data_IF_992555674496
#
_entry.id   IF_992555674496
#
_cell.length_a   1.000
_cell.length_b   1.000
_cell.length_c   1.000
_cell.angle_alpha   90.00
_cell.angle_beta   90.00
_cell.angle_gamma   90.00
#
_symmetry.space_group_name_H-M   'P 1'
#
loop_
_entity.id
_entity.type
_entity.pdbx_description
1 polymer ?
#
# COMPACT_ATOMS: atom_id res chain seq x y z
N UNK A 1 -18.73 -15.25 43.44
CA UNK A 1 -17.85 -15.14 42.31
C UNK A 1 -16.49 -15.85 41.99
N UNK A 2 -15.86 -15.93 43.15
CA UNK A 2 -14.99 -16.73 43.44
C UNK A 2 -14.71 -18.08 43.15
N UNK A 3 -15.90 -18.84 42.98
CA UNK A 3 -15.62 -20.38 42.43
C UNK A 3 -15.47 -20.95 41.41
N UNK A 4 -15.47 -20.02 40.32
CA UNK A 4 -15.65 -20.27 38.73
C UNK A 4 -14.56 -20.43 38.35
N UNK A 5 -13.57 -19.57 38.66
CA UNK A 5 -12.13 -18.96 38.11
C UNK A 5 -11.55 -20.45 38.47
N UNK A 6 -11.44 -20.42 39.86
CA UNK A 6 -10.33 -22.02 40.68
C UNK A 6 -10.84 -23.07 39.86
N UNK A 7 -11.91 -23.64 39.06
CA UNK A 7 -12.34 -24.38 38.14
C UNK A 7 -11.57 -24.23 36.59
N UNK A 8 -11.44 -23.25 36.44
CA UNK A 8 -10.83 -23.00 34.91
C UNK A 8 -8.82 -23.61 34.96
N UNK A 9 -8.65 -23.25 36.53
CA UNK A 9 -6.89 -23.02 36.61
C UNK A 9 -6.80 -24.67 36.92
N UNK A 10 -7.98 -25.30 37.52
CA UNK A 10 -7.61 -26.69 37.48
C UNK A 10 -7.22 -27.87 36.86
N UNK A 11 -8.36 -27.15 35.25
CA UNK A 11 -8.13 -28.16 33.99
C UNK A 11 -6.74 -27.63 33.42
N UNK A 12 -6.40 -26.23 33.73
CA UNK A 12 -5.23 -26.05 32.86
C UNK A 12 -4.17 -27.14 33.44
N UNK A 13 -4.30 -27.28 34.56
CA UNK A 13 -2.93 -27.55 35.29
C UNK A 13 -3.07 -29.54 34.76
N UNK A 14 -4.22 -30.23 34.48
CA UNK A 14 -4.27 -31.50 34.13
C UNK A 14 -4.28 -31.94 32.82
N UNK A 15 -3.63 -31.16 31.96
CA UNK A 15 -3.46 -30.53 30.48
C UNK A 15 -1.88 -30.62 29.81
N UNK A 16 -1.07 -30.20 31.26
CA UNK A 16 0.20 -29.65 30.68
C UNK A 16 1.49 -31.45 31.06
N UNK A 17 0.71 -32.67 31.13
CA UNK A 17 1.11 -33.70 31.15
C UNK A 17 1.04 -34.76 30.17
N UNK A 18 0.46 -34.56 29.09
CA UNK A 18 0.08 -35.14 27.93
C UNK A 18 1.09 -35.54 26.88
N UNK A 19 1.95 -36.29 26.39
CA UNK A 19 3.09 -36.57 25.86
C UNK A 19 2.97 -36.60 24.37
N UNK A 20 4.07 -35.69 23.45
CA UNK A 20 4.52 -34.79 22.60
C UNK A 20 4.25 -35.96 21.24
N UNK A 21 3.71 -37.59 21.28
CA UNK A 21 3.45 -38.38 20.40
C UNK A 21 2.76 -39.07 19.86
N UNK A 22 1.22 -37.92 19.56
CA UNK A 22 0.08 -38.56 19.34
C UNK A 22 0.45 -38.58 17.57
N UNK A 23 0.21 -39.30 16.58
CA UNK A 23 0.04 -39.66 15.21
C UNK A 23 -1.30 -38.30 15.02
N UNK A 24 -1.19 -38.09 14.22
CA UNK A 24 -2.18 -37.14 13.98
C UNK A 24 -3.46 -37.36 13.86
N UNK A 25 -4.84 -37.72 14.39
CA UNK A 25 -6.09 -38.54 14.54
C UNK A 25 -7.11 -37.70 12.65
N UNK A 26 -6.62 -39.04 12.13
CA UNK A 26 -7.64 -39.11 10.92
C UNK A 26 -8.94 -38.39 11.46
N UNK A 27 -9.78 -37.44 10.60
CA UNK A 27 -10.63 -36.84 10.97
C UNK A 27 -11.89 -37.24 11.07
N UNK A 28 -11.88 -37.63 12.75
CA UNK A 28 -13.55 -38.47 13.14
C UNK A 28 -14.25 -37.33 13.76
N UNK A 29 -15.63 -37.87 13.24
CA UNK A 29 -16.30 -36.70 13.92
C UNK A 29 -16.45 -36.63 15.49
N UNK A 30 -16.43 -35.06 15.71
CA UNK A 30 -16.47 -34.41 16.89
C UNK A 30 -17.63 -34.93 17.64
N UNK A 31 -17.13 -35.10 18.81
CA UNK A 31 -18.57 -36.07 20.12
C UNK A 31 -19.67 -34.64 19.97
N UNK A 32 -20.76 -34.82 20.34
CA UNK A 32 -21.56 -33.97 21.05
C UNK A 32 -20.91 -33.02 22.15
N UNK A 33 -20.47 -33.40 22.92
CA UNK A 33 -19.83 -32.99 24.02
C UNK A 33 -18.68 -32.18 23.66
N UNK A 34 -17.88 -32.49 22.58
CA UNK A 34 -16.63 -31.76 22.33
C UNK A 34 -17.64 -30.63 21.33
N UNK A 35 -18.13 -30.73 20.74
CA UNK A 35 -19.33 -29.54 19.90
C UNK A 35 -19.49 -28.25 20.86
N UNK A 36 -20.34 -28.72 22.18
CA UNK A 36 -20.53 -28.20 23.07
C UNK A 36 -19.58 -27.57 24.08
N UNK A 37 -18.12 -27.89 24.38
CA UNK A 37 -17.13 -27.10 24.59
C UNK A 37 -16.87 -26.42 23.74
N UNK A 38 -16.56 -26.77 22.11
CA UNK A 38 -16.03 -25.73 21.16
C UNK A 38 -16.67 -24.17 21.14
N UNK A 39 -18.02 -24.58 21.45
CA UNK A 39 -18.73 -23.47 21.44
C UNK A 39 -19.01 -22.40 22.62
N UNK A 40 -19.00 -23.40 23.75
CA UNK A 40 -18.32 -22.60 24.83
C UNK A 40 -17.03 -21.86 24.72
N UNK A 41 -15.79 -22.04 24.48
CA UNK A 41 -14.59 -21.09 24.46
C UNK A 41 -14.73 -20.52 23.51
N UNK A 42 -15.61 -20.81 22.03
CA UNK A 42 -15.67 -19.77 21.14
C UNK A 42 -16.68 -18.08 21.33
N UNK A 43 -17.74 -18.69 22.03
CA UNK A 43 -18.36 -17.61 23.03
C UNK A 43 -17.82 -16.51 23.73
N UNK A 44 -17.35 -17.51 24.69
CA UNK A 44 -16.18 -16.64 25.77
C UNK A 44 -14.71 -16.11 24.90
N UNK A 45 -14.31 -16.99 24.07
CA UNK A 45 -12.92 -15.83 23.25
C UNK A 45 -13.48 -14.81 22.70
N UNK A 46 -14.47 -15.05 21.92
CA UNK A 46 -15.18 -13.94 21.02
C UNK A 46 -15.20 -12.44 21.77
N UNK A 47 -15.95 -12.87 23.32
CA UNK A 47 -16.38 -11.79 24.74
C UNK A 47 -14.86 -11.18 24.88
N UNK A 48 -14.19 -11.76 25.34
CA UNK A 48 -12.76 -11.74 25.78
C UNK A 48 -11.82 -10.55 24.74
N UNK A 49 -12.29 -10.91 23.39
CA UNK A 49 -11.61 -10.26 21.93
C UNK A 49 -12.07 -8.78 22.12
N UNK A 50 -13.70 -8.63 22.55
CA UNK A 50 -14.02 -7.37 22.14
C UNK A 50 -13.77 -6.82 23.78
N UNK A 51 -13.48 -7.62 24.63
CA UNK A 51 -13.12 -7.11 26.07
C UNK A 51 -11.54 -6.48 26.49
N UNK A 52 -10.88 -6.58 24.90
CA UNK A 52 -9.26 -6.79 24.67
C UNK A 52 -8.27 -7.18 25.64
N UNK A 53 -9.46 -8.49 25.87
CA UNK A 53 -8.49 -9.42 27.07
C UNK A 53 -7.62 -10.59 26.39
N UNK A 54 -6.74 -9.99 25.12
CA UNK A 54 -6.21 -11.11 24.19
C UNK A 54 -5.63 -12.22 24.84
N UNK A 55 -4.26 -11.88 25.61
CA UNK A 55 -4.09 -13.55 26.37
C UNK A 55 -4.89 -14.01 27.07
N UNK A 56 -6.08 -14.05 27.38
CA UNK A 56 -7.66 -14.73 28.05
C UNK A 56 -8.27 -15.35 26.65
N UNK A 57 -8.56 -14.65 25.63
CA UNK A 57 -8.67 -15.07 24.37
C UNK A 57 -7.95 -16.08 23.26
N UNK A 58 -6.30 -15.83 23.62
CA UNK A 58 -5.59 -16.88 22.95
C UNK A 58 -5.83 -18.05 23.52
N UNK A 59 -6.15 -18.39 24.78
CA UNK A 59 -6.26 -19.37 25.55
C UNK A 59 -7.27 -19.85 25.17
N UNK A 60 -8.36 -19.51 24.97
CA UNK A 60 -9.82 -19.98 24.88
C UNK A 60 -9.90 -20.38 23.43
N UNK A 61 -9.30 -19.77 22.57
CA UNK A 61 -8.94 -19.89 21.14
C UNK A 61 -8.17 -21.32 20.80
N UNK A 62 -7.21 -21.56 21.82
CA UNK A 62 -6.21 -22.74 21.96
C UNK A 62 -6.83 -24.08 21.86
N UNK A 63 -7.76 -23.69 23.22
CA UNK A 63 -8.89 -25.18 23.27
C UNK A 63 -10.01 -25.16 21.93
N UNK A 64 -10.44 -24.11 21.54
CA UNK A 64 -10.91 -24.59 20.55
C UNK A 64 -9.86 -25.16 18.85
N UNK A 65 -9.03 -24.60 18.92
CA UNK A 65 -7.97 -25.24 17.80
C UNK A 65 -7.87 -27.02 18.35
N UNK A 66 -8.03 -27.09 19.44
CA UNK A 66 -7.49 -28.53 19.94
C UNK A 66 -8.53 -29.01 19.38
N UNK A 67 -9.87 -28.86 20.24
CA UNK A 67 -10.90 -29.41 19.45
C UNK A 67 -11.14 -29.68 18.15
N UNK A 68 -10.95 -28.82 16.83
CA UNK A 68 -10.93 -28.32 15.51
C UNK A 68 -9.84 -27.57 15.38
N UNK A 69 -8.54 -28.72 15.10
CA UNK A 69 -7.41 -28.19 14.62
C UNK A 69 -7.48 -26.98 13.25
N UNK A 70 -8.36 -28.07 12.32
CA UNK A 70 -8.48 -27.16 10.93
C UNK A 70 -9.91 -26.47 10.92
N UNK A 71 -10.37 -25.55 11.76
CA UNK A 71 -11.16 -24.75 11.63
C UNK A 71 -10.60 -23.18 11.46
N UNK A 72 -11.31 -23.41 9.88
CA UNK A 72 -10.30 -21.69 9.64
C UNK A 72 -11.09 -20.65 10.19
N UNK A 73 -11.80 -20.57 10.44
CA UNK A 73 -12.43 -19.21 11.80
C UNK A 73 -11.84 -19.34 12.81
N UNK A 74 -11.45 -20.15 13.76
CA UNK A 74 -10.41 -20.27 14.88
C UNK A 74 -9.20 -19.98 14.54
N UNK A 75 -8.87 -20.59 13.22
CA UNK A 75 -7.22 -20.32 13.12
C UNK A 75 -7.50 -18.54 12.50
N UNK A 76 -8.15 -17.82 11.96
CA UNK A 76 -8.65 -16.59 11.89
C UNK A 76 -8.38 -15.77 12.56
N UNK A 77 -9.27 -16.22 14.26
CA UNK A 77 -9.29 -15.19 15.01
C UNK A 77 -7.91 -15.34 15.79
N UNK A 78 -7.55 -16.65 15.77
CA UNK A 78 -6.27 -16.43 16.73
C UNK A 78 -4.64 -15.84 15.76
N UNK A 79 -4.98 -15.94 14.41
CA UNK A 79 -3.94 -14.78 13.98
C UNK A 79 -4.11 -13.40 14.37
N UNK A 80 -5.75 -12.62 14.51
CA UNK A 80 -6.00 -11.44 14.73
C UNK A 80 -5.58 -11.08 16.40
N UNK A 81 -5.54 -12.28 16.72
CA UNK A 81 -5.38 -12.27 18.58
C UNK A 81 -3.49 -12.27 19.00
N UNK A 82 -3.18 -12.75 18.07
CA UNK A 82 -1.38 -13.36 17.81
C UNK A 82 -0.89 -11.58 17.34
N UNK A 83 -2.03 -11.31 16.32
CA UNK A 83 -1.26 -9.62 16.14
C UNK A 83 -1.72 -8.65 16.94
N UNK A 84 -2.59 -8.70 17.86
CA UNK A 84 -2.98 -7.44 18.71
C UNK A 84 -1.55 -8.08 19.49
N UNK A 85 -0.85 -8.65 20.18
CA UNK A 85 -0.30 -9.34 21.34
C UNK A 85 1.65 -8.86 20.75
N UNK A 86 1.09 -8.62 19.43
CA UNK A 86 2.56 -7.73 19.00
C UNK A 86 3.10 -9.18 18.09
N UNK A 87 2.64 -9.94 18.17
CA UNK A 87 3.61 -11.39 17.46
C UNK A 87 3.29 -11.71 16.33
N UNK A 88 3.33 -10.91 15.06
CA UNK A 88 3.57 -10.96 14.37
C UNK A 88 3.70 -12.22 13.00
N UNK A 89 4.86 -12.80 13.64
CA UNK A 89 5.15 -14.34 12.66
C UNK A 89 4.18 -15.25 13.10
N UNK A 90 4.08 -15.47 14.50
CA UNK A 90 2.61 -16.64 14.94
C UNK A 90 1.28 -16.04 14.12
N UNK A 91 1.19 -14.58 14.22
CA UNK A 91 -0.04 -14.35 13.31
C UNK A 91 -0.01 -14.92 12.12
N UNK A 92 0.61 -14.51 10.94
CA UNK A 92 0.89 -14.92 9.90
C UNK A 92 1.12 -16.31 9.79
N UNK A 93 1.69 -17.09 10.93
CA UNK A 93 0.95 -18.76 10.46
C UNK A 93 -0.32 -19.13 11.14
N UNK A 94 -0.68 -18.55 11.72
CA UNK A 94 -2.16 -18.61 12.08
C UNK A 94 -3.24 -18.06 10.70
N UNK A 95 -2.48 -16.78 10.20
CA UNK A 95 -3.33 -16.78 8.94
C UNK A 95 -3.22 -17.60 7.74
N UNK A 96 -1.91 -17.97 7.07
CA UNK A 96 -1.91 -18.96 6.39
C UNK A 96 -2.52 -20.38 6.58
N UNK A 97 -2.26 -20.88 7.90
CA UNK A 97 -3.01 -22.09 8.39
C UNK A 97 -4.73 -21.87 8.22
N UNK A 98 -5.01 -20.62 8.75
CA UNK A 98 -6.52 -20.32 8.34
C UNK A 98 -6.77 -20.81 6.40
N UNK A 99 -6.28 -19.42 5.89
CA UNK A 99 -6.11 -19.93 4.26
C UNK A 99 -6.33 -21.44 3.62
N UNK A 100 -5.12 -22.47 4.38
CA UNK A 100 -4.94 -23.44 3.70
C UNK A 100 -5.91 -24.54 3.89
N UNK A 101 -6.68 -24.05 5.39
CA UNK A 101 -8.29 -24.91 5.86
C UNK A 101 -9.25 -24.64 4.74
N UNK A 102 -9.44 -23.84 4.24
CA UNK A 102 -10.23 -23.57 3.66
C UNK A 102 -10.84 -24.04 2.35
N UNK A 103 -11.65 -24.24 1.39
CA UNK A 103 -11.47 -24.77 0.26
C UNK A 103 -10.95 -23.67 -0.93
N UNK A 104 -10.65 -24.01 -2.25
CA UNK A 104 -9.66 -23.07 -3.06
C UNK A 104 -11.11 -21.93 -3.18
N UNK A 105 -10.25 -21.04 -3.26
CA UNK A 105 -11.90 -19.54 -3.61
C UNK A 105 -12.58 -19.56 -2.64
N UNK A 106 -12.74 -19.97 -1.27
CA UNK A 106 -13.42 -19.31 -0.39
C UNK A 106 -12.86 -18.49 0.66
N UNK A 107 -11.71 -19.01 0.83
CA UNK A 107 -11.44 -17.50 1.72
C UNK A 107 -12.05 -16.72 2.22
N UNK A 108 -12.24 -16.36 2.89
CA UNK A 108 -12.95 -14.62 3.61
C UNK A 108 -11.77 -13.33 3.05
N UNK A 109 -12.90 -12.61 2.49
CA UNK A 109 -12.00 -11.33 1.99
C UNK A 109 -10.50 -10.54 2.89
N UNK A 110 -11.48 -10.84 4.62
CA UNK A 110 -10.63 -10.17 5.26
C UNK A 110 -9.40 -10.52 5.48
N UNK A 111 -9.07 -12.06 5.58
CA UNK A 111 -8.55 -13.47 5.62
C UNK A 111 -7.52 -12.62 4.47
N UNK A 112 -7.87 -12.70 3.19
CA UNK A 112 -6.42 -12.44 1.88
C UNK A 112 -6.29 -10.77 2.61
N UNK A 113 -6.87 -9.89 2.66
CA UNK A 113 -6.41 -8.63 2.93
C UNK A 113 -5.34 -8.72 4.12
N UNK A 114 -5.30 -9.66 5.33
CA UNK A 114 -4.18 -9.67 6.00
C UNK A 114 -3.26 -10.37 5.69
N UNK A 115 -3.48 -11.46 4.22
CA UNK A 115 -2.21 -12.07 4.35
C UNK A 115 -1.73 -11.08 3.22
N UNK A 116 -2.04 -10.58 2.44
CA UNK A 116 -2.21 -9.46 1.34
C UNK A 116 -0.72 -8.47 1.64
N UNK A 117 -1.35 -7.81 3.45
CA UNK A 117 -0.47 -7.02 3.50
C UNK A 117 0.55 -7.72 4.75
N UNK A 118 0.59 -8.43 5.27
CA UNK A 118 2.00 -9.33 5.54
C UNK A 118 2.81 -9.40 4.35
N UNK A 119 2.37 -10.13 2.97
CA UNK A 119 3.41 -10.38 2.00
C UNK A 119 3.96 -9.24 1.59
N UNK A 120 3.08 -8.15 1.47
CA UNK A 120 3.82 -7.18 1.00
C UNK A 120 4.71 -6.55 1.74
N UNK A 121 4.53 -6.71 3.55
CA UNK A 121 5.23 -5.52 4.17
C UNK A 121 6.93 -6.86 4.72
N UNK A 122 7.03 -7.98 4.05
CA UNK A 122 7.82 -8.93 3.25
C UNK A 122 8.08 -8.82 2.29
N UNK A 123 7.66 -8.12 1.57
CA UNK A 123 8.09 -8.15 -0.23
C UNK A 123 8.39 -9.30 -0.47
N UNK A 124 7.41 -10.38 -0.30
CA UNK A 124 6.94 -11.87 -1.00
C UNK A 124 5.79 -11.15 -1.89
N UNK A 125 6.04 -10.67 -2.91
CA UNK A 125 4.92 -9.87 -4.13
C UNK A 125 4.65 -10.75 -5.10
N UNK A 126 4.76 -11.89 -5.66
CA UNK A 126 3.92 -12.93 -5.82
C UNK A 126 3.22 -13.30 -5.07
N UNK A 127 3.62 -13.36 -4.03
CA UNK A 127 2.15 -14.20 -2.65
C UNK A 127 1.19 -12.81 -2.61
N UNK A 128 1.61 -11.73 -2.62
CA UNK A 128 0.74 -10.84 -2.01
C UNK A 128 -0.74 -10.91 -3.67
N UNK A 129 0.44 -10.14 -4.63
CA UNK A 129 -0.82 -10.82 -5.66
C UNK A 129 -1.61 -11.66 -6.25
N UNK A 130 -1.17 -12.93 -5.50
CA UNK A 130 -2.03 -14.06 -5.60
C UNK A 130 -2.94 -13.87 -4.52
N UNK A 131 -3.41 -13.21 -3.43
CA UNK A 131 -4.58 -12.55 -2.51
C UNK A 131 -5.33 -11.77 -3.28
N UNK A 132 -4.49 -10.45 -4.06
CA UNK A 132 -5.54 -10.07 -4.75
C UNK A 132 -5.99 -9.90 -5.79
N UNK A 133 -5.50 -11.07 -6.45
CA UNK A 133 -6.20 -11.70 -7.32
C UNK A 133 -7.31 -12.56 -7.06
N UNK A 134 -7.49 -13.31 -6.08
CA UNK A 134 -8.95 -14.28 -5.54
C UNK A 134 -9.63 -13.06 -5.02
N UNK A 135 -9.36 -11.43 -4.47
CA UNK A 135 -10.19 -10.87 -4.30
C UNK A 135 -10.83 -9.87 -5.42
N UNK A 136 -10.04 -10.04 -6.56
CA UNK A 136 -10.46 -9.56 -7.93
C UNK A 136 -11.37 -10.66 -8.56
N UNK A 137 -11.14 -11.69 -8.80
CA UNK A 137 -11.66 -12.42 -9.22
C UNK A 137 -13.67 -12.69 -9.01
N UNK A 138 -13.65 -11.86 -7.66
CA UNK A 138 -15.30 -12.15 -6.49
C UNK A 138 -15.84 -10.70 -6.90
N UNK A 139 -14.96 -9.97 -7.43
CA UNK A 139 -14.94 -8.16 -7.35
C UNK A 139 -15.47 -7.67 -8.94
N UNK A 140 -15.65 -6.96 -9.51
CA UNK A 140 -15.39 -5.82 -10.18
C UNK A 140 -13.72 -5.16 -10.34
N UNK A 141 -13.09 -5.01 -11.56
CA UNK A 141 -11.51 -4.67 -11.39
C UNK A 141 -12.11 -2.70 -11.21
N UNK A 142 -12.27 -2.73 -9.96
CA UNK A 142 -11.81 -1.44 -9.33
C UNK A 142 -10.89 -0.48 -9.05
N UNK A 143 -11.08 0.61 -8.56
CA UNK A 143 -9.94 1.74 -8.32
C UNK A 143 -9.26 1.57 -7.18
N UNK A 144 -9.72 0.86 -6.10
CA UNK A 144 -9.04 -0.25 -5.07
C UNK A 144 -7.80 -1.40 -5.81
N UNK A 145 -8.71 -2.20 -6.86
CA UNK A 145 -8.04 -3.10 -7.25
C UNK A 145 -6.68 -2.48 -8.37
N UNK A 146 -6.91 -2.06 -9.02
CA UNK A 146 -5.85 -1.16 -9.52
C UNK A 146 -4.56 -0.37 -8.63
N UNK A 147 -5.07 0.55 -7.51
CA UNK A 147 -4.48 0.64 -6.43
C UNK A 147 -3.65 -0.07 -6.18
N UNK A 148 -3.72 -1.24 -5.50
CA UNK A 148 -3.38 -2.37 -4.99
C UNK A 148 -2.33 -2.93 -5.80
N UNK A 149 -2.55 -3.27 -6.96
CA UNK A 149 -1.59 -3.82 -8.24
C UNK A 149 -0.46 -2.64 -8.39
N UNK A 150 -1.05 -1.41 -8.84
CA UNK A 150 0.17 -0.40 -8.86
C UNK A 150 0.94 -0.53 -7.70
N UNK A 151 0.63 0.14 -6.77
CA UNK A 151 1.21 -0.49 -4.84
C UNK A 151 2.46 -1.86 -5.00
N UNK A 152 1.98 -2.91 -5.37
CA UNK A 152 2.53 -4.41 -5.49
C UNK A 152 4.03 -4.16 -6.47
N UNK A 153 3.00 -3.42 -7.44
CA UNK A 153 4.56 -3.55 -8.70
C UNK A 153 5.75 -2.51 -8.56
N UNK A 154 5.04 -1.49 -8.05
CA UNK A 154 6.08 -0.06 -7.71
C UNK A 154 6.80 -0.69 -6.71
N UNK A 155 6.33 -1.27 -5.98
CA UNK A 155 7.01 -1.77 -4.58
C UNK A 155 8.35 -3.03 -5.42
N UNK A 156 7.36 -3.59 -6.01
CA UNK A 156 8.76 -4.34 -6.24
C UNK A 156 9.41 -4.16 -7.61
N UNK A 157 9.58 -2.91 -8.10
CA UNK A 157 10.14 -2.68 -9.46
C UNK A 157 9.91 -3.08 -10.38
N UNK A 158 8.91 -3.48 -10.68
CA UNK A 158 7.96 -3.61 -11.98
C UNK A 158 7.30 -2.74 -12.50
N UNK A 159 7.74 -1.39 -13.00
CA UNK A 159 7.23 -0.60 -13.69
C UNK A 159 6.54 -0.59 -14.83
N UNK A 160 6.52 -1.37 -15.86
CA UNK A 160 5.57 -1.94 -16.67
C UNK A 160 4.43 -2.59 -16.17
N UNK A 161 4.32 -3.24 -15.42
CA UNK A 161 3.06 -4.03 -14.50
C UNK A 161 2.34 -2.98 -13.81
N UNK A 162 2.82 -2.28 -13.10
CA UNK A 162 2.59 -1.03 -12.61
C UNK A 162 1.60 -0.15 -13.38
N UNK A 163 2.13 0.19 -14.77
CA UNK A 163 1.55 0.99 -15.88
C UNK A 163 0.47 0.25 -16.67
N UNK A 164 0.45 -0.69 -16.13
CA UNK A 164 -0.54 -1.61 -17.16
C UNK A 164 -1.87 -1.97 -15.88
N UNK A 165 -1.76 -2.32 -14.57
CA UNK A 165 -2.86 -1.61 -14.00
C UNK A 165 -3.23 -1.15 -13.82
N UNK A 166 -2.85 0.96 -13.94
CA UNK A 166 -3.23 1.64 -13.57
C UNK A 166 -3.65 1.70 -15.49
N UNK A 167 -3.35 1.54 -16.47
CA UNK A 167 -4.33 1.40 -17.74
C UNK A 167 -4.97 0.52 -17.92
N UNK A 168 -5.18 -0.67 -17.45
CA UNK A 168 -6.20 -1.31 -17.35
C UNK A 168 -8.01 -0.68 -16.35
N UNK A 169 -7.23 0.33 -15.36
CA UNK A 169 -8.55 0.85 -14.80
C UNK A 169 -8.65 2.24 -15.98
N UNK A 170 -7.45 2.68 -16.26
CA UNK A 170 -8.28 4.00 -17.00
C UNK A 170 -8.87 3.68 -18.27
N UNK A 171 -8.85 2.48 -18.74
CA UNK A 171 -10.23 1.99 -19.85
C UNK A 171 -11.53 2.41 -19.54
N UNK A 172 -11.75 1.93 -17.95
CA UNK A 172 -12.96 2.25 -17.75
C UNK A 172 -13.25 3.83 -17.31
N UNK A 173 -12.32 4.31 -16.61
CA UNK A 173 -12.74 6.15 -16.01
C UNK A 173 -11.03 6.46 -16.57
N UNK A 174 -11.50 7.17 -18.10
CA UNK A 174 -10.10 7.78 -18.97
C UNK A 174 -9.90 9.21 -17.90
N UNK A 175 -10.79 9.28 -17.39
CA UNK A 175 -10.74 10.86 -16.49
C UNK A 175 -10.11 11.02 -15.11
N UNK A 176 -10.40 9.94 -14.22
CA UNK A 176 -9.59 9.93 -13.22
C UNK A 176 -8.09 10.46 -12.68
N UNK A 177 -7.99 11.50 -12.46
CA UNK A 177 -7.23 12.26 -12.85
C UNK A 177 -5.72 11.80 -11.31
N UNK A 178 -5.83 11.36 -10.53
CA UNK A 178 -5.29 10.22 -9.95
C UNK A 178 -4.93 9.48 -10.08
N UNK A 179 -5.18 8.80 -11.20
CA UNK A 179 -4.47 7.26 -12.10
C UNK A 179 -3.80 7.77 -13.17
N UNK A 180 -4.06 9.05 -13.74
CA UNK A 180 -3.20 9.83 -14.72
C UNK A 180 -2.31 10.17 -14.26
N UNK A 181 -2.07 10.50 -12.77
CA UNK A 181 -0.99 11.58 -12.04
C UNK A 181 0.34 10.14 -11.62
N UNK A 182 -0.72 9.18 -11.09
CA UNK A 182 0.60 8.15 -11.10
C UNK A 182 1.02 7.36 -12.51
N UNK A 183 0.35 7.07 -13.10
CA UNK A 183 0.79 7.04 -14.93
C UNK A 183 2.01 8.12 -15.46
N UNK A 184 1.77 9.21 -14.91
CA UNK A 184 2.70 10.17 -15.46
C UNK A 184 3.98 10.23 -14.85
N UNK A 185 4.11 10.04 -13.62
CA UNK A 185 5.15 9.77 -11.93
C UNK A 185 5.72 8.70 -12.97
N UNK A 186 4.95 7.28 -13.48
CA UNK A 186 5.69 6.02 -13.90
C UNK A 186 6.69 6.41 -14.99
N UNK A 187 6.07 7.28 -16.05
CA UNK A 187 6.29 7.50 -17.26
C UNK A 187 7.65 8.77 -17.19
N UNK A 188 7.44 9.75 -16.64
CA UNK A 188 8.86 10.24 -16.00
C UNK A 188 10.07 9.67 -15.28
N UNK A 189 9.69 8.70 -14.59
CA UNK A 189 10.91 7.75 -13.69
C UNK A 189 11.33 7.15 -14.79
N UNK A 190 10.45 6.30 -15.66
CA UNK A 190 11.38 5.55 -16.87
C UNK A 190 11.98 5.82 -18.04
N UNK A 191 11.80 7.38 -18.37
CA UNK A 191 12.47 7.80 -19.31
C UNK A 191 11.60 7.63 -20.73
N UNK A 192 10.12 7.35 -20.38
CA UNK A 192 9.30 7.20 -21.75
C UNK A 192 9.59 8.20 -22.93
N UNK A 193 9.17 7.94 -24.05
CA UNK A 193 9.32 8.55 -25.29
C UNK A 193 8.89 10.19 -24.96
N UNK A 194 9.30 11.45 -25.18
CA UNK A 194 8.96 12.67 -25.61
C UNK A 194 7.45 12.46 -26.14
N UNK A 195 6.74 12.06 -26.72
CA UNK A 195 5.74 12.07 -27.25
C UNK A 195 4.60 11.24 -26.21
N UNK A 196 4.55 10.10 -25.66
CA UNK A 196 3.79 9.62 -24.55
C UNK A 196 3.70 10.81 -23.34
N UNK A 197 5.04 11.19 -22.98
CA UNK A 197 5.07 11.72 -22.19
C UNK A 197 4.47 13.29 -22.48
N UNK A 198 4.45 13.94 -23.48
CA UNK A 198 3.73 15.16 -23.43
C UNK A 198 2.06 15.14 -23.65
N UNK A 199 2.25 14.01 -24.23
CA UNK A 199 0.47 13.01 -24.47
C UNK A 199 -0.08 13.54 -23.07
N UNK A 200 0.33 13.01 -22.23
CA UNK A 200 -0.02 12.41 -20.99
C UNK A 200 -0.14 13.97 -20.22
N UNK A 201 1.04 14.76 -20.05
CA UNK A 201 0.68 16.04 -19.81
C UNK A 201 -0.08 17.01 -20.00
N UNK A 202 -0.87 16.64 -21.87
CA UNK A 202 -1.61 18.07 -22.16
C UNK A 202 -2.73 16.90 -21.70
N UNK A 203 -2.86 15.87 -21.41
CA UNK A 203 -4.37 14.83 -21.35
C UNK A 203 -4.77 15.63 -19.98
N UNK A 204 -3.84 15.16 -18.92
CA UNK A 204 -4.00 15.85 -17.47
C UNK A 204 -4.35 17.68 -17.54
N UNK A 205 -3.47 18.13 -18.14
CA UNK A 205 -4.02 19.99 -18.47
C UNK A 205 -5.51 20.40 -18.79
N UNK A 206 -5.90 18.94 -19.86
CA UNK A 206 -7.52 19.19 -20.17
C UNK A 206 -7.99 19.14 -19.51
N UNK A 207 -7.95 18.25 -18.39
CA UNK A 207 -9.25 17.97 -17.13
C UNK A 207 -8.57 19.26 -15.88
N UNK A 208 -7.61 19.58 -15.73
CA UNK A 208 -6.89 20.25 -14.65
C UNK A 208 -6.06 21.41 -15.45
N UNK A 209 -6.40 22.55 -15.49
CA UNK A 209 -5.72 23.28 -16.79
C UNK A 209 -4.46 24.11 -15.28
N UNK A 210 -4.89 23.94 -14.36
CA UNK A 210 -4.13 24.69 -13.21
C UNK A 210 -3.32 23.74 -12.64
N UNK A 211 -3.21 22.88 -12.87
CA UNK A 211 -2.47 21.94 -12.15
C UNK A 211 -0.88 22.18 -12.04
N UNK A 212 -0.75 22.87 -10.99
CA UNK A 212 0.83 23.51 -11.38
C UNK A 212 1.87 23.07 -11.34
N UNK A 213 2.10 21.20 -10.65
CA UNK A 213 2.78 20.51 -10.50
C UNK A 213 2.88 20.27 -12.05
N UNK A 214 2.32 19.94 -12.53
CA UNK A 214 2.03 19.24 -13.87
C UNK A 214 2.24 20.21 -14.72
N UNK A 215 2.01 21.42 -14.61
CA UNK A 215 2.62 22.90 -15.38
C UNK A 215 4.43 23.03 -15.35
N UNK A 216 4.62 23.29 -14.23
CA UNK A 216 6.01 23.02 -14.10
C UNK A 216 7.01 21.63 -14.46
N UNK A 217 6.48 20.51 -14.19
CA UNK A 217 7.29 19.74 -14.59
C UNK A 217 7.14 19.43 -16.11
N UNK A 218 5.69 19.90 -16.51
CA UNK A 218 6.10 19.67 -18.03
C UNK A 218 7.06 21.33 -18.63
N UNK A 219 6.90 21.92 -18.22
CA UNK A 219 8.05 23.62 -18.41
C UNK A 219 9.05 22.67 -18.43
N UNK A 220 9.37 22.70 -17.34
CA UNK A 220 10.84 21.90 -17.06
C UNK A 220 11.47 20.57 -17.94
N UNK A 221 10.67 19.61 -18.26
CA UNK A 221 10.66 18.82 -19.59
C UNK A 221 10.96 19.65 -20.88
N UNK A 222 10.16 20.33 -20.91
CA UNK A 222 10.50 21.35 -22.50
C UNK A 222 11.57 21.56 -22.10
N UNK A 223 12.43 22.88 -21.63
CA UNK A 223 13.12 23.03 -21.23
C UNK A 223 14.66 22.62 -21.31
N UNK A 224 14.79 21.54 -20.93
CA UNK A 224 15.72 20.22 -20.71
C UNK A 224 16.02 19.60 -21.99
N UNK A 225 15.07 19.20 -22.55
CA UNK A 225 14.62 18.43 -23.83
C UNK A 225 14.53 18.70 -25.13
N UNK A 226 14.99 19.87 -25.35
CA UNK A 226 14.84 20.98 -26.89
C UNK A 226 13.11 21.10 -27.10
N UNK A 227 12.40 21.03 -25.99
CA UNK A 227 10.97 22.24 -26.61
C UNK A 227 10.97 23.14 -26.94
N UNK A 228 9.62 23.88 -26.64
CA UNK A 228 9.26 25.65 -26.59
C UNK A 228 9.75 26.29 -25.85
N UNK A 229 10.60 26.84 -25.79
CA UNK A 229 11.18 27.72 -24.21
C UNK A 229 10.42 28.45 -24.26
N UNK A 230 9.56 29.48 -25.09
CA UNK A 230 8.84 30.44 -24.57
C UNK A 230 7.41 29.70 -24.46
N UNK A 231 6.84 28.68 -24.39
CA UNK A 231 5.48 27.85 -24.11
C UNK A 231 6.23 27.55 -22.51
N UNK A 232 7.19 26.58 -22.08
CA UNK A 232 7.43 26.53 -20.99
C UNK A 232 7.64 27.62 -20.01
N UNK A 233 8.61 28.99 -20.57
CA UNK A 233 8.11 30.07 -20.02
C UNK A 233 6.62 30.48 -19.27
N UNK A 234 5.78 30.02 -20.72
CA UNK A 234 4.11 30.81 -20.14
C UNK A 234 3.64 29.72 -19.34
N UNK A 235 3.58 28.56 -18.98
CA UNK A 235 3.45 27.62 -18.22
C UNK A 235 4.21 27.85 -16.64
N UNK A 236 5.60 28.19 -16.73
CA UNK A 236 6.27 28.05 -15.57
C UNK A 236 5.78 29.14 -14.73
N UNK A 237 5.19 30.22 -15.60
CA UNK A 237 4.97 31.50 -15.43
C UNK A 237 4.02 31.55 -14.87
N UNK A 238 2.98 31.01 -15.16
CA UNK A 238 1.66 30.65 -14.06
C UNK A 238 1.92 30.70 -12.71
N UNK A 239 2.91 29.14 -12.91
CA UNK A 239 3.16 28.53 -11.65
C UNK A 239 3.33 29.58 -10.56
N UNK A 240 4.31 30.53 -10.57
CA UNK A 240 5.30 31.22 -10.05
C UNK A 240 4.28 32.51 -9.81
N UNK A 241 3.40 32.68 -10.63
CA UNK A 241 2.02 33.85 -10.03
C UNK A 241 1.12 33.38 -8.99
N UNK A 242 0.58 32.03 -9.27
CA UNK A 242 -0.01 31.39 -8.33
C UNK A 242 0.62 31.34 -6.66
N UNK A 243 2.08 30.38 -6.94
CA UNK A 243 3.18 30.33 -5.60
C UNK A 243 4.50 30.90 -6.11
N UNK A 244 4.28 32.66 -5.21
CA UNK A 244 5.51 33.31 -6.08
C UNK A 244 6.86 32.94 -4.97
N UNK A 245 6.63 31.97 -4.30
CA UNK A 245 7.71 31.81 -3.17
C UNK A 245 7.75 29.96 -3.13
N UNK A 246 7.38 29.02 -4.05
CA UNK A 246 7.70 27.79 -3.89
C UNK A 246 8.95 27.82 -4.33
N UNK A 247 10.00 27.44 -3.92
CA UNK A 247 11.14 27.33 -4.60
C UNK A 247 11.58 25.97 -6.00
N UNK A 248 10.87 25.41 -6.12
CA UNK A 248 10.65 24.70 -6.82
C UNK A 248 10.43 25.18 -8.34
N UNK A 249 9.48 26.02 -8.47
CA UNK A 249 8.61 26.58 -9.35
C UNK A 249 9.39 27.89 -9.84
N UNK A 250 9.97 28.41 -8.73
CA UNK A 250 11.18 29.73 -8.82
C UNK A 250 12.27 29.12 -10.08
N UNK A 251 13.13 27.88 -9.26
CA UNK A 251 14.15 27.40 -9.69
C UNK A 251 13.61 26.78 -11.69
N UNK A 252 12.96 26.01 -11.46
CA UNK A 252 12.56 26.16 -13.22
C UNK A 252 12.16 26.77 -13.55
N UNK A 253 11.80 27.84 -13.37
CA UNK A 253 11.57 29.53 -14.40
C UNK A 253 12.68 30.10 -14.53
N UNK A 254 13.62 30.16 -13.35
CA UNK A 254 14.80 30.52 -13.24
C UNK A 254 15.83 29.71 -14.57
N UNK A 255 15.64 28.24 -14.62
CA UNK A 255 16.08 28.07 -15.51
C UNK A 255 16.06 27.72 -17.22
N UNK A 256 14.83 28.28 -17.06
CA UNK A 256 13.81 28.34 -18.22
C UNK A 256 14.85 29.64 -18.94
N UNK A 257 14.69 30.63 -17.98
CA UNK A 257 15.36 32.24 -18.44
C UNK A 257 16.84 32.10 -18.80
N UNK A 258 17.35 31.42 -18.27
CA UNK A 258 18.88 31.12 -18.58
C UNK A 258 19.23 30.18 -19.70
N UNK A 259 18.11 29.23 -20.30
CA UNK A 259 18.13 28.60 -21.52
C UNK A 259 17.52 29.85 -23.04
N UNK A 260 16.99 30.71 -21.86
CA UNK A 260 16.50 31.95 -23.13
C UNK A 260 18.00 32.97 -23.46
N UNK A 261 18.77 32.96 -22.57
CA UNK A 261 20.14 33.93 -22.46
C UNK A 261 19.71 34.93 -21.49
N UNK A 262 18.93 35.01 -20.93
CA UNK A 262 18.27 36.00 -19.67
C UNK A 262 19.15 35.77 -18.09
N UNK A 263 20.67 35.69 -18.40
CA UNK A 263 20.75 35.37 -17.22
C UNK A 263 21.07 36.43 -15.75
N UNK A 264 20.37 37.54 -16.28
CA UNK A 264 20.42 38.68 -14.75
C UNK A 264 19.25 37.99 -14.60
N UNK A 265 17.97 38.16 -15.08
CA UNK A 265 16.53 37.52 -14.38
C UNK A 265 16.76 36.29 -14.31
N UNK A 266 17.77 35.55 -14.42
CA UNK A 266 17.24 34.07 -13.98
C UNK A 266 18.30 34.02 -13.01
N UNK A 267 19.42 34.99 -12.80
CA UNK A 267 20.27 35.04 -11.25
C UNK A 267 19.20 35.36 -10.33
N UNK A 268 18.20 35.89 -10.27
CA UNK A 268 17.18 37.04 -9.70
C UNK A 268 16.27 35.96 -9.45
N UNK A 269 15.98 35.24 -10.15
CA UNK A 269 14.99 34.07 -9.50
C UNK A 269 15.36 32.60 -8.97
N UNK A 270 16.93 32.22 -9.51
CA UNK A 270 17.24 31.13 -8.53
C UNK A 270 17.89 31.58 -7.40
N UNK A 271 18.10 32.85 -7.09
CA UNK A 271 18.82 33.31 -5.92
C UNK A 271 17.43 33.42 -4.84
N UNK A 272 16.48 33.75 -5.29
CA UNK A 272 15.43 33.98 -4.25
C UNK A 272 14.93 32.02 -4.36
N UNK A 273 14.51 31.61 -5.55
CA UNK A 273 14.18 30.16 -5.49
C UNK A 273 15.20 29.20 -3.91
N UNK A 274 16.84 29.62 -3.96
CA UNK A 274 17.38 29.66 -3.03
C UNK A 274 16.90 29.83 -1.66
N UNK A 275 16.52 31.26 -1.22
CA UNK A 275 16.59 31.68 -0.27
C UNK A 275 15.14 30.87 0.19
N UNK A 276 13.90 30.69 -0.58
CA UNK A 276 12.40 30.16 0.48
C UNK A 276 13.23 28.25 0.32
N UNK A 277 13.92 27.78 -0.38
CA UNK A 277 14.55 26.71 -0.45
C UNK A 277 14.69 25.62 1.22
N UNK A 278 14.46 24.52 1.31
CA UNK A 278 14.62 23.68 2.50
C UNK A 278 15.81 23.28 2.09
N UNK A 279 16.62 22.22 2.87
CA UNK A 279 17.93 21.56 2.48
C UNK A 279 18.06 20.87 0.96
N UNK A 280 16.57 20.14 1.34
CA UNK A 280 17.09 19.14 0.57
C UNK A 280 16.65 19.42 -1.32
N UNK A 281 16.20 20.81 -1.64
CA UNK A 281 16.21 21.60 -2.94
C UNK A 281 17.24 22.37 -3.59
N UNK A 282 17.97 22.62 -2.16
CA UNK A 282 19.33 23.52 -2.54
C UNK A 282 20.29 23.04 -3.51
N UNK A 283 20.57 21.81 -2.99
CA UNK A 283 21.86 21.23 -4.74
C UNK A 283 20.98 21.54 -5.98
N UNK A 284 20.34 20.90 -6.14
CA UNK A 284 19.64 21.12 -7.98
C UNK A 284 19.62 22.89 -7.74
N UNK A 285 18.91 23.86 -7.18
CA UNK A 285 19.44 24.76 -7.22
C UNK A 285 20.58 25.93 -7.28
N UNK A 286 21.39 25.27 -6.78
CA UNK A 286 23.05 26.03 -6.35
C UNK A 286 23.60 25.30 -7.64
N UNK A 287 23.98 23.75 -8.30
CA UNK A 287 23.84 23.71 -9.18
C UNK A 287 23.41 24.38 -10.81
N UNK A 288 21.98 25.39 -10.66
CA UNK A 288 21.74 25.80 -11.55
C UNK A 288 21.94 27.51 -11.64
N UNK A 289 22.72 27.75 -10.63
CA UNK A 289 23.33 28.94 -10.15
C UNK A 289 24.73 29.08 -10.61
N UNK A 290 25.36 27.91 -10.34
CA UNK A 290 26.42 27.59 -11.07
C UNK A 290 27.02 27.57 -12.57
N UNK A 291 25.70 27.09 -12.77
CA UNK A 291 26.26 27.29 -14.47
C UNK A 291 25.76 28.44 -15.38
N UNK A 292 25.29 29.73 -15.03
CA UNK A 292 25.15 30.92 -15.05
C UNK A 292 26.65 31.79 -14.60
N UNK A 293 27.08 31.99 -15.52
CA UNK A 293 28.52 32.39 -15.65
C UNK A 293 28.39 33.95 -15.29
#
# INVERSE_FOLDING_TARGET
MSGKIEHIVLLVALFAVLPLSAKKPQQASISAEQEQQFKYYWYAARQAITDERYAEAYTLLEFCRWIKPNDGTTLYQLGIVQQSLGHADQARECFEQAYKAQPKGTASENLLEQLKRIYMSNSEWEKALKMQDEIDDRTEYDAYSALTRYRIYAMWGKTKDAIKAIDTYLEHDPTDLRFLLFRLELLEQTGAKKKELYAMYDRILELDPRNLMVLNNYAYHMATHGGDLKEAERMSGITIREEPNNPVYLDTYGWILHLQQQDDLAKFYLKKALWNAKDATKEEIIKHLEAIK
#
